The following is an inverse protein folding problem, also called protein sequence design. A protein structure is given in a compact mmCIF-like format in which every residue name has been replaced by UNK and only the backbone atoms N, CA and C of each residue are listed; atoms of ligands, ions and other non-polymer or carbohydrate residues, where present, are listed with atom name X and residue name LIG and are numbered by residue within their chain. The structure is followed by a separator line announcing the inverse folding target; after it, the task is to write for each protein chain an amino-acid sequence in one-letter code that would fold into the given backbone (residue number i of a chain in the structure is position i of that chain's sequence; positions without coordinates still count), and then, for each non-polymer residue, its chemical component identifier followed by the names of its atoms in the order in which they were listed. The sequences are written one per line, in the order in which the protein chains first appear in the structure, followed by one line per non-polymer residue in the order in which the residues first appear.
data_IF_922341198546
#
_entry.id   IF_922341198546
#
_cell.length_a   1.000
_cell.length_b   1.000
_cell.length_c   1.000
_cell.angle_alpha   90.00
_cell.angle_beta   90.00
_cell.angle_gamma   90.00
#
_symmetry.space_group_name_H-M   'P 1'
#
loop_
_entity.id
_entity.type
_entity.pdbx_description
1 polymer ?
#
# COMPACT_ATOMS: atom_id res chain seq x y z
N UNK A 1 21.36 49.87 3.08
CA UNK A 1 20.76 48.01 3.32
C UNK A 1 22.12 47.43 3.65
N UNK A 2 22.67 47.08 4.42
CA UNK A 2 24.06 46.49 4.68
C UNK A 2 24.07 45.24 3.92
N UNK A 3 24.91 44.34 3.58
CA UNK A 3 25.24 43.04 3.64
C UNK A 3 24.85 42.65 4.73
N UNK A 4 25.28 42.68 5.46
CA UNK A 4 24.11 42.15 6.73
C UNK A 4 22.94 41.21 6.85
N UNK A 5 22.18 42.77 6.14
CA UNK A 5 20.91 42.38 5.87
C UNK A 5 20.39 41.78 4.79
N UNK A 6 21.07 41.78 4.02
CA UNK A 6 20.79 40.94 2.99
C UNK A 6 20.74 39.47 3.09
N UNK A 7 22.20 39.35 4.04
CA UNK A 7 22.36 38.08 3.92
C UNK A 7 20.94 37.65 5.33
N UNK A 8 21.01 38.54 5.83
CA UNK A 8 19.33 37.90 7.32
C UNK A 8 18.49 37.84 6.29
N UNK A 9 18.23 38.24 5.07
CA UNK A 9 16.84 37.97 4.50
C UNK A 9 17.12 37.35 3.73
N UNK A 10 18.15 36.17 3.01
CA UNK A 10 18.40 35.28 2.70
C UNK A 10 18.26 34.10 3.02
N UNK A 11 19.07 33.97 4.57
CA UNK A 11 19.05 33.17 5.59
C UNK A 11 17.28 33.21 5.82
N UNK A 12 16.66 34.08 6.14
CA UNK A 12 15.29 33.96 6.14
C UNK A 12 14.03 33.28 5.22
N UNK A 13 14.73 33.28 3.99
CA UNK A 13 13.93 32.78 2.90
C UNK A 13 14.03 31.49 2.82
N UNK A 14 15.73 30.99 3.23
CA UNK A 14 16.06 29.62 3.35
C UNK A 14 15.13 28.50 4.54
N UNK A 15 15.24 29.29 5.65
CA UNK A 15 14.49 28.77 6.47
C UNK A 15 12.76 28.80 6.18
N UNK A 16 12.69 29.54 5.34
CA UNK A 16 10.64 29.05 5.19
C UNK A 16 10.90 28.24 4.31
N UNK A 17 11.41 27.91 3.09
CA UNK A 17 11.84 27.22 2.53
C UNK A 17 11.62 25.62 2.82
N UNK A 18 12.68 25.57 3.91
CA UNK A 18 13.08 23.92 4.63
C UNK A 18 11.70 24.02 5.32
N UNK A 19 11.58 24.73 5.82
CA UNK A 19 10.00 24.46 6.61
C UNK A 19 9.03 23.85 5.91
N UNK A 20 8.64 24.53 4.65
CA UNK A 20 8.18 23.78 3.45
C UNK A 20 8.43 22.64 3.11
N UNK A 21 9.55 22.54 2.36
CA UNK A 21 10.23 21.09 2.28
C UNK A 21 9.94 19.78 3.75
N UNK A 22 10.34 20.60 4.97
CA UNK A 22 9.84 19.42 5.97
C UNK A 22 8.54 18.90 5.67
N UNK A 23 7.53 20.07 6.03
CA UNK A 23 6.23 19.99 5.75
C UNK A 23 5.63 19.01 4.68
N UNK A 24 6.26 19.31 3.41
CA UNK A 24 5.71 18.11 2.44
C UNK A 24 6.22 16.85 2.82
N UNK A 25 7.95 16.66 2.96
CA UNK A 25 8.07 15.63 3.72
C UNK A 25 7.09 14.58 4.27
N UNK A 26 6.83 15.27 5.20
CA UNK A 26 6.15 14.58 6.61
C UNK A 26 4.56 14.65 5.79
N UNK A 27 3.94 14.76 4.70
CA UNK A 27 2.61 14.27 3.79
C UNK A 27 3.28 13.45 3.22
N UNK A 28 4.75 13.60 2.51
CA UNK A 28 4.96 12.17 1.75
C UNK A 28 5.19 11.04 2.37
N UNK A 29 5.72 11.31 3.27
CA UNK A 29 5.85 10.14 4.52
C UNK A 29 4.27 9.42 5.28
N UNK A 30 3.50 10.03 5.47
CA UNK A 30 2.14 9.73 5.77
C UNK A 30 1.54 9.21 4.54
N UNK A 31 1.69 9.54 3.07
CA UNK A 31 1.05 9.08 1.97
C UNK A 31 1.35 7.67 1.84
N UNK A 32 2.81 7.51 1.77
CA UNK A 32 3.42 6.24 1.51
C UNK A 32 3.64 5.35 2.87
N UNK A 33 3.26 5.27 4.01
CA UNK A 33 2.84 5.04 5.04
C UNK A 33 1.39 3.96 4.81
N UNK A 34 0.25 4.86 4.42
CA UNK A 34 -0.85 4.50 4.10
C UNK A 34 -0.67 3.45 2.69
N UNK A 35 -0.09 4.37 1.99
CA UNK A 35 0.20 3.22 0.23
C UNK A 35 0.94 1.94 0.84
N UNK A 36 1.38 1.95 1.84
CA UNK A 36 2.07 0.77 1.88
C UNK A 36 0.80 -0.36 2.45
N UNK A 37 0.22 0.07 3.26
CA UNK A 37 -0.74 0.18 4.12
C UNK A 37 -1.94 -1.10 3.14
N UNK A 38 -2.22 0.27 2.03
CA UNK A 38 -3.32 -0.65 1.61
C UNK A 38 -2.65 -1.49 0.68
N UNK A 39 -1.31 -2.00 0.26
CA UNK A 39 -0.92 -2.76 -0.47
C UNK A 39 -0.91 -3.63 -0.05
N UNK A 40 -0.32 -3.99 1.66
CA UNK A 40 -0.04 -5.17 2.45
C UNK A 40 -1.75 -5.64 2.50
N UNK A 41 -2.61 -4.86 2.73
CA UNK A 41 -4.36 -5.03 2.84
C UNK A 41 -5.04 -5.71 0.98
N UNK A 42 -4.36 -5.14 0.13
CA UNK A 42 -4.40 -5.58 -1.15
C UNK A 42 -3.99 -7.11 -1.20
N UNK A 43 -2.63 -7.17 -1.25
CA UNK A 43 -2.06 -8.60 -1.11
C UNK A 43 -2.46 -10.04 0.22
N UNK A 44 -2.88 -8.82 1.47
CA UNK A 44 -3.69 -10.39 1.82
C UNK A 44 -5.26 -10.86 1.46
N UNK A 45 -5.96 -9.28 1.09
CA UNK A 45 -7.03 -10.06 0.18
C UNK A 45 -6.63 -10.59 -1.25
N UNK A 46 -6.02 -10.75 -1.67
CA UNK A 46 -5.70 -11.38 -2.83
C UNK A 46 -5.20 -12.64 -2.69
N UNK A 47 -4.47 -12.88 -1.74
CA UNK A 47 -4.42 -14.03 -1.02
C UNK A 47 -5.41 -14.75 -0.44
N UNK A 48 -6.20 -14.64 0.55
CA UNK A 48 -7.49 -15.07 0.67
C UNK A 48 -8.42 -15.43 -0.64
N UNK A 49 -8.21 -14.67 -1.58
CA UNK A 49 -9.12 -15.09 -2.79
C UNK A 49 -8.95 -16.38 -3.38
N UNK A 50 -7.30 -16.06 -3.55
CA UNK A 50 -6.70 -16.96 -4.16
C UNK A 50 -7.08 -18.43 -3.30
N UNK A 51 -6.91 -18.24 -2.30
CA UNK A 51 -7.15 -19.63 -1.26
C UNK A 51 -8.78 -20.20 -1.51
N UNK A 52 -9.28 -18.73 -1.24
CA UNK A 52 -11.24 -19.21 -1.29
C UNK A 52 -11.44 -20.15 -3.17
N UNK A 53 -10.72 -19.32 -3.67
CA UNK A 53 -10.68 -20.24 -5.42
C UNK A 53 -10.14 -21.69 -5.20
N UNK A 54 -9.16 -22.06 -5.02
CA UNK A 54 -8.57 -23.22 -4.51
C UNK A 54 -9.60 -23.96 -3.80
N UNK A 55 -10.31 -23.35 -2.92
CA UNK A 55 -11.08 -24.21 -1.66
C UNK A 55 -12.41 -25.00 -2.84
N UNK A 56 -12.80 -23.88 -3.38
CA UNK A 56 -13.91 -23.83 -4.08
C UNK A 56 -13.69 -24.77 -5.49
N UNK A 57 -13.04 -24.43 -6.46
CA UNK A 57 -12.35 -25.88 -7.33
C UNK A 57 -11.96 -27.44 -6.51
N UNK A 58 -11.55 -27.13 -5.45
CA UNK A 58 -11.46 -28.47 -4.86
C UNK A 58 -12.72 -28.99 -4.71
N UNK A 59 -13.30 -28.43 -3.76
CA UNK A 59 -15.00 -28.87 -3.73
C UNK A 59 -15.86 -29.00 -5.16
N UNK A 60 -15.80 -28.60 -6.05
CA UNK A 60 -15.78 -28.72 -7.43
C UNK A 60 -15.27 -30.57 -8.07
N UNK A 61 -14.19 -30.53 -7.60
CA UNK A 61 -13.46 -31.42 -8.41
C UNK A 61 -14.13 -32.76 -7.77
N UNK A 62 -13.96 -32.64 -6.33
CA UNK A 62 -13.79 -33.68 -5.44
C UNK A 62 -15.63 -34.56 -5.52
N UNK A 63 -16.61 -33.77 -5.88
CA UNK A 63 -17.99 -33.89 -6.21
C UNK A 63 -17.84 -35.24 -7.54
N UNK A 64 -17.19 -34.44 -8.86
CA UNK A 64 -17.18 -35.16 -9.73
C UNK A 64 -15.91 -36.64 -9.77
N UNK A 65 -15.05 -36.48 -8.86
CA UNK A 65 -14.31 -37.66 -8.78
C UNK A 65 -15.29 -39.29 -8.25
N UNK A 66 -15.76 -38.45 -6.94
CA UNK A 66 -16.59 -39.08 -6.45
C UNK A 66 -18.05 -39.84 -6.89
N UNK A 67 -18.45 -38.97 -7.70
CA UNK A 67 -19.22 -39.64 -8.98
C UNK A 67 -18.52 -40.40 -9.80
N UNK A 68 -17.74 -40.03 -10.31
CA UNK A 68 -17.10 -41.20 -11.03
C UNK A 68 -16.59 -42.54 -10.54
N UNK A 69 -16.12 -42.28 -9.22
CA UNK A 69 -15.83 -43.87 -8.86
C UNK A 69 -16.48 -44.53 -7.98
N UNK A 70 -17.53 -43.64 -7.15
CA UNK A 70 -18.83 -44.37 -6.96
C UNK A 70 -19.89 -45.29 -8.41
N UNK A 71 -20.09 -46.76 -8.26
CA UNK A 71 -20.92 -47.31 -8.64
C UNK A 71 -22.23 -46.71 -8.51
N UNK A 72 -23.07 -45.88 -9.54
CA UNK A 72 -24.26 -45.57 -8.89
C UNK A 72 -25.70 -46.77 -9.24
N UNK A 73 -26.33 -46.68 -8.29
CA UNK A 73 -27.30 -47.93 -8.21
C UNK A 73 -28.13 -48.15 -9.51
#
# INVERSE_FOLDING_TARGET
MTEFDIIAREVSGYRSRLEAIERRLDEVERVNARLESAALTTARAMTEISQHWNAVYEAMRRPEEGALSEPKP
#
